data_IF_970344281727
#
_entry.id   IF_970344281727
#
_cell.length_a   1.000
_cell.length_b   1.000
_cell.length_c   1.000
_cell.angle_alpha   90.00
_cell.angle_beta   90.00
_cell.angle_gamma   90.00
#
_symmetry.space_group_name_H-M   'P 1'
#
loop_
_entity.id
_entity.type
_entity.pdbx_description
1 polymer ?
#
# COMPACT_ATOMS: atom_id res chain seq x y z
N UNK A 1 -35.83 -14.60 -53.05
CA UNK A 1 -35.13 -13.98 -52.27
C UNK A 1 -35.30 -13.27 -50.90
N UNK A 2 -34.68 -13.20 -50.00
CA UNK A 2 -34.46 -13.19 -48.80
C UNK A 2 -34.51 -11.93 -48.84
N UNK A 3 -34.86 -10.77 -48.78
CA UNK A 3 -34.37 -9.20 -48.75
C UNK A 3 -34.17 -8.91 -47.30
N UNK A 4 -33.06 -9.03 -46.72
CA UNK A 4 -32.16 -8.68 -45.19
C UNK A 4 -32.66 -7.47 -45.18
N UNK A 5 -32.92 -7.29 -44.14
CA UNK A 5 -33.90 -6.01 -43.20
C UNK A 5 -32.92 -5.44 -42.20
N UNK A 6 -31.54 -5.47 -42.37
CA UNK A 6 -30.64 -4.71 -41.51
C UNK A 6 -30.70 -3.47 -41.55
N UNK A 7 -30.66 -2.30 -40.58
CA UNK A 7 -30.66 -1.16 -40.27
C UNK A 7 -28.79 -0.72 -39.75
N UNK A 8 -28.50 -1.54 -38.78
CA UNK A 8 -27.12 -1.00 -38.38
C UNK A 8 -26.09 -2.42 -38.07
N UNK A 9 -25.18 -2.43 -37.84
CA UNK A 9 -24.18 -3.27 -37.62
C UNK A 9 -23.40 -2.91 -36.70
N UNK A 10 -22.69 -3.73 -36.05
CA UNK A 10 -21.57 -4.15 -34.43
C UNK A 10 -20.45 -3.43 -35.40
N UNK A 11 -19.65 -2.35 -35.01
CA UNK A 11 -18.56 -2.20 -35.56
C UNK A 11 -17.31 -3.27 -34.93
N UNK A 12 -17.40 -3.38 -33.71
CA UNK A 12 -16.59 -4.93 -33.53
C UNK A 12 -17.25 -5.32 -31.82
N UNK A 13 -17.20 -6.75 -31.77
CA UNK A 13 -17.91 -7.77 -30.55
C UNK A 13 -17.61 -7.55 -29.43
N UNK A 14 -15.92 -7.08 -29.47
CA UNK A 14 -15.58 -7.53 -28.58
C UNK A 14 -15.60 -5.86 -27.25
N UNK A 15 -16.20 -5.17 -28.18
CA UNK A 15 -17.01 -3.83 -27.60
C UNK A 15 -18.32 -3.92 -26.09
N UNK A 16 -18.25 -5.49 -25.99
CA UNK A 16 -19.33 -5.77 -25.47
C UNK A 16 -18.55 -5.80 -23.97
N UNK A 17 -16.85 -5.91 -23.96
CA UNK A 17 -16.40 -6.28 -22.87
C UNK A 17 -16.48 -4.78 -21.83
N UNK A 18 -16.31 -5.13 -20.76
CA UNK A 18 -15.59 -4.06 -20.03
C UNK A 18 -13.74 -4.20 -19.75
N UNK A 19 -13.28 -3.18 -19.01
CA UNK A 19 -11.74 -2.68 -18.89
C UNK A 19 -11.31 -4.32 -18.06
N UNK A 20 -11.70 -4.77 -16.94
CA UNK A 20 -11.09 -5.80 -16.69
C UNK A 20 -11.38 -7.01 -17.79
N UNK A 21 -12.25 -7.12 -18.43
CA UNK A 21 -12.62 -8.44 -19.22
C UNK A 21 -11.57 -8.41 -20.33
N UNK A 22 -11.58 -7.12 -20.70
CA UNK A 22 -10.85 -6.46 -22.35
C UNK A 22 -9.08 -6.93 -21.49
N UNK A 23 -8.89 -7.33 -20.22
CA UNK A 23 -7.24 -7.34 -20.28
C UNK A 23 -6.79 -8.79 -20.12
N UNK A 24 -8.29 -9.66 -20.17
CA UNK A 24 -8.18 -11.36 -20.46
C UNK A 24 -7.94 -11.43 -21.62
N UNK A 25 -6.65 -12.27 -22.23
CA UNK A 25 -6.71 -12.75 -23.58
C UNK A 25 -7.67 -14.03 -23.87
N UNK A 26 -7.66 -14.17 -24.85
CA UNK A 26 -9.02 -15.39 -25.13
C UNK A 26 -9.93 -15.43 -24.58
N UNK A 27 -10.84 -14.67 -23.83
CA UNK A 27 -11.60 -14.66 -23.23
C UNK A 27 -12.93 -15.66 -23.78
N UNK A 28 -13.22 -16.02 -24.91
CA UNK A 28 -14.14 -16.81 -25.72
C UNK A 28 -13.55 -18.13 -25.66
N UNK A 29 -12.56 -18.18 -24.90
CA UNK A 29 -11.87 -19.71 -25.02
C UNK A 29 -11.70 -20.14 -23.58
N UNK A 30 -12.47 -19.61 -22.88
CA UNK A 30 -12.35 -19.90 -21.06
C UNK A 30 -14.13 -20.25 -20.63
N UNK A 31 -14.31 -20.94 -19.85
CA UNK A 31 -15.45 -21.04 -19.22
C UNK A 31 -16.00 -19.33 -18.31
N UNK A 32 -17.05 -18.99 -18.75
CA UNK A 32 -17.59 -17.98 -18.28
C UNK A 32 -16.63 -17.43 -16.73
N UNK A 33 -17.00 -18.34 -15.75
CA UNK A 33 -17.25 -17.83 -14.30
C UNK A 33 -15.40 -17.78 -14.23
N UNK A 34 -14.76 -18.42 -14.84
CA UNK A 34 -13.56 -17.76 -14.98
C UNK A 34 -12.86 -16.70 -14.89
N UNK A 35 -13.57 -16.14 -16.45
CA UNK A 35 -13.52 -15.03 -16.65
C UNK A 35 -13.90 -14.05 -15.74
N UNK A 36 -14.95 -13.79 -15.17
CA UNK A 36 -15.62 -12.97 -13.48
C UNK A 36 -14.66 -13.26 -12.83
N UNK A 37 -13.84 -14.33 -11.78
CA UNK A 37 -12.91 -14.48 -11.20
C UNK A 37 -11.39 -13.45 -11.68
N UNK A 38 -11.20 -13.77 -12.88
CA UNK A 38 -9.86 -12.98 -13.07
C UNK A 38 -10.31 -11.33 -13.27
N UNK A 39 -11.52 -11.05 -13.30
CA UNK A 39 -11.58 -9.43 -13.56
C UNK A 39 -11.68 -9.10 -11.85
N UNK A 40 -12.50 -9.82 -11.00
CA UNK A 40 -12.04 -9.73 -9.74
C UNK A 40 -10.69 -9.24 -9.63
N UNK A 41 -9.74 -10.41 -9.50
CA UNK A 41 -8.40 -11.02 -9.05
C UNK A 41 -6.93 -9.88 -9.71
N UNK A 42 -7.86 -9.07 -11.10
CA UNK A 42 -7.12 -8.02 -11.86
C UNK A 42 -7.05 -6.80 -10.81
N UNK A 43 -7.65 -6.71 -10.25
CA UNK A 43 -8.14 -5.22 -9.21
C UNK A 43 -6.74 -5.15 -8.22
N UNK A 44 -6.60 -6.44 -7.86
CA UNK A 44 -5.35 -6.78 -6.67
C UNK A 44 -3.99 -6.92 -6.95
N UNK A 45 -3.82 -7.08 -8.61
CA UNK A 45 -2.85 -7.11 -8.71
C UNK A 45 -2.10 -5.48 -8.43
N UNK A 46 -0.42 -5.59 -8.50
CA UNK A 46 0.58 -4.71 -7.89
C UNK A 46 1.14 -4.07 -9.56
N UNK A 47 1.65 -2.88 -9.42
CA UNK A 47 2.01 -2.24 -10.30
C UNK A 47 2.27 -1.04 -10.59
N UNK A 48 2.53 -0.42 -11.55
CA UNK A 48 2.52 1.33 -11.52
C UNK A 48 1.12 1.59 -11.34
N UNK A 49 0.50 2.59 -10.47
CA UNK A 49 -1.07 3.11 -10.42
C UNK A 49 -0.88 4.39 -11.09
N UNK A 50 0.17 5.51 -10.94
CA UNK A 50 0.49 6.36 -11.68
C UNK A 50 2.01 6.99 -11.92
N UNK A 51 2.74 7.38 -12.83
CA UNK A 51 3.94 7.55 -12.82
C UNK A 51 4.48 8.69 -12.00
N UNK A 52 3.83 9.81 -11.30
CA UNK A 52 3.84 10.90 -9.75
C UNK A 52 4.03 10.23 -8.40
N UNK A 53 4.12 8.65 -8.59
CA UNK A 53 3.89 8.42 -7.33
C UNK A 53 4.73 8.76 -6.09
N UNK A 54 5.86 9.00 -6.49
CA UNK A 54 7.55 9.65 -5.83
C UNK A 54 6.91 10.98 -4.91
N UNK A 55 6.05 11.62 -5.80
CA UNK A 55 5.61 13.07 -5.22
C UNK A 55 4.36 12.99 -4.75
N UNK A 56 3.59 11.67 -4.07
CA UNK A 56 2.64 11.78 -3.55
C UNK A 56 2.07 10.80 -2.73
N UNK A 57 1.69 11.46 -1.69
CA UNK A 57 1.46 10.70 -0.11
C UNK A 57 0.15 10.25 0.17
N UNK A 58 0.05 8.85 -0.38
CA UNK A 58 -1.09 8.00 -0.35
C UNK A 58 -0.81 7.33 0.83
N UNK A 59 -1.99 6.91 1.59
CA UNK A 59 -2.32 5.91 2.69
C UNK A 59 -1.35 4.76 2.49
N UNK A 60 -1.58 4.06 1.47
CA UNK A 60 -0.43 2.88 1.12
C UNK A 60 -0.32 2.78 -0.67
N UNK A 61 0.86 2.19 -0.86
CA UNK A 61 1.52 1.93 -2.44
C UNK A 61 2.14 0.71 -2.12
N UNK A 62 1.82 -0.31 -3.54
CA UNK A 62 2.62 -1.42 -3.86
C UNK A 62 2.96 -0.83 -5.19
N UNK A 63 4.58 -1.10 -5.71
CA UNK A 63 5.16 -0.64 -6.78
C UNK A 63 5.99 -2.03 -7.10
N UNK A 64 5.67 -2.25 -7.92
CA UNK A 64 6.51 -3.37 -8.66
C UNK A 64 7.68 -2.93 -8.96
N UNK A 65 9.52 -3.65 -8.80
CA UNK A 65 10.06 -3.27 -9.52
C UNK A 65 10.60 -3.13 -10.86
N UNK A 66 10.29 -4.80 -11.58
CA UNK A 66 10.59 -4.68 -12.66
C UNK A 66 9.15 -5.11 -13.53
N UNK A 67 8.11 -4.21 -13.67
CA UNK A 67 6.96 -4.42 -14.56
C UNK A 67 7.21 -4.91 -16.30
N UNK A 68 6.91 -5.74 -16.30
CA UNK A 68 6.78 -6.19 -17.76
C UNK A 68 5.65 -6.06 -18.91
N UNK A 69 5.66 -6.10 -20.15
CA UNK A 69 4.26 -6.15 -21.00
C UNK A 69 3.96 -7.25 -20.99
N UNK A 70 2.29 -8.19 -21.14
CA UNK A 70 2.36 -8.92 -21.27
C UNK A 70 2.97 -9.48 -22.93
N UNK A 71 3.03 -10.49 -22.68
CA UNK A 71 3.50 -10.92 -24.14
C UNK A 71 2.20 -11.42 -25.19
N UNK A 72 1.38 -11.61 -24.43
CA UNK A 72 -0.09 -11.92 -25.26
C UNK A 72 -0.97 -10.76 -25.16
N UNK A 73 -1.35 -9.64 -25.79
CA UNK A 73 -2.20 -8.66 -25.85
C UNK A 73 -3.38 -8.57 -26.58
N UNK A 74 -4.42 -7.87 -25.87
CA UNK A 74 -5.37 -7.55 -26.96
C UNK A 74 -5.13 -6.39 -27.46
N UNK A 75 -5.98 -5.94 -28.49
CA UNK A 75 -6.45 -4.67 -29.03
C UNK A 75 -6.58 -3.78 -28.24
N UNK A 76 -7.70 -3.93 -27.17
CA UNK A 76 -8.49 -2.71 -26.17
C UNK A 76 -7.14 -1.97 -25.03
N UNK A 77 -6.04 -3.07 -24.37
CA UNK A 77 -5.08 -3.00 -23.97
C UNK A 77 -4.24 -1.72 -24.44
N UNK A 78 -4.20 -1.36 -25.91
CA UNK A 78 -3.81 -0.15 -26.62
C UNK A 78 -4.64 1.05 -25.91
N UNK A 79 -5.83 1.07 -26.07
CA UNK A 79 -6.48 2.21 -25.66
C UNK A 79 -6.76 2.38 -24.12
N UNK A 80 -6.24 1.25 -23.29
CA UNK A 80 -6.34 1.59 -21.91
C UNK A 80 -5.02 1.77 -21.35
N UNK A 81 -4.04 2.06 -22.29
CA UNK A 81 -2.40 2.18 -21.76
C UNK A 81 -1.92 1.10 -21.00
N UNK A 82 -2.32 -0.15 -20.99
CA UNK A 82 -1.61 -1.29 -19.84
C UNK A 82 -0.54 -1.38 -20.46
N UNK A 83 0.09 -1.31 -21.74
CA UNK A 83 1.05 -1.11 -22.35
C UNK A 83 2.31 -0.28 -21.62
N UNK A 84 1.77 1.05 -21.11
CA UNK A 84 2.67 1.95 -20.62
C UNK A 84 2.85 1.62 -19.05
N UNK A 85 1.79 1.25 -18.51
CA UNK A 85 1.41 0.77 -17.07
C UNK A 85 1.32 -0.82 -16.51
N UNK A 86 1.93 -1.31 -16.75
CA UNK A 86 2.00 -2.93 -16.89
C UNK A 86 2.03 -2.91 -15.04
N UNK A 87 0.93 -4.61 -14.82
CA UNK A 87 0.47 -4.63 -13.50
C UNK A 87 1.42 -6.42 -13.36
N UNK A 88 2.20 -6.21 -13.76
CA UNK A 88 2.83 -8.10 -13.93
C UNK A 88 4.11 -7.78 -14.49
N UNK A 89 4.44 -9.39 -14.64
CA UNK A 89 6.09 -10.06 -15.44
C UNK A 89 5.65 -11.06 -15.69
N UNK A 90 6.66 -11.49 -17.06
CA UNK A 90 6.39 -12.33 -17.44
C UNK A 90 7.63 -13.67 -16.94
N UNK A 91 6.75 -14.80 -16.33
CA UNK A 91 6.98 -15.86 -15.97
C UNK A 91 7.21 -16.84 -16.84
N UNK A 92 8.44 -17.79 -16.99
CA UNK A 92 8.63 -18.63 -17.17
C UNK A 92 7.82 -19.96 -16.21
N UNK A 93 6.11 -20.81 -17.45
CA UNK A 93 5.78 -21.79 -16.82
C UNK A 93 5.98 -22.98 -16.89
N UNK A 94 6.21 -24.03 -16.09
CA UNK A 94 6.21 -25.46 -16.70
C UNK A 94 4.76 -26.47 -15.69
N UNK A 95 3.81 -27.16 -16.26
CA UNK A 95 2.70 -27.57 -16.23
C UNK A 95 3.46 -29.18 -15.83
N UNK A 96 3.79 -29.71 -14.45
CA UNK A 96 4.09 -30.76 -14.09
C UNK A 96 3.88 -31.12 -12.90
N UNK A 97 3.79 -32.31 -12.32
CA UNK A 97 3.59 -32.51 -11.30
C UNK A 97 5.20 -32.84 -10.56
N UNK A 98 5.60 -32.22 -9.61
CA UNK A 98 6.89 -32.43 -9.15
C UNK A 98 6.93 -32.06 -7.42
N UNK A 99 7.66 -32.93 -6.73
CA UNK A 99 7.67 -32.77 -5.09
C UNK A 99 6.53 -32.99 -4.92
N UNK A 100 5.61 -32.77 -5.22
CA UNK A 100 4.49 -32.95 -4.24
C UNK A 100 3.81 -31.31 -3.50
N UNK A 101 4.95 -30.42 -3.66
CA UNK A 101 4.52 -28.99 -3.23
C UNK A 101 3.73 -27.83 -4.40
N UNK A 102 3.10 -28.83 -5.41
CA UNK A 102 2.34 -27.81 -6.00
C UNK A 102 1.26 -28.62 -6.42
N UNK A 103 0.59 -29.06 -5.30
CA UNK A 103 -1.13 -29.41 -4.98
C UNK A 103 -1.78 -28.68 -3.94
N UNK A 104 -3.27 -29.03 -4.60
CA UNK A 104 -4.02 -27.74 -3.52
C UNK A 104 -3.51 -26.46 -3.98
N UNK A 105 -3.83 -25.58 -5.43
CA UNK A 105 -3.81 -24.58 -6.05
C UNK A 105 -1.86 -23.99 -5.47
N UNK A 106 -1.58 -24.47 -4.95
CA UNK A 106 -0.07 -24.03 -4.57
C UNK A 106 1.02 -24.08 -5.61
N UNK A 107 2.10 -23.57 -5.84
CA UNK A 107 2.90 -23.39 -6.74
C UNK A 107 4.44 -23.15 -6.23
N UNK A 108 5.05 -23.71 -7.03
CA UNK A 108 7.02 -23.98 -6.63
C UNK A 108 7.33 -22.69 -7.41
N UNK A 109 8.19 -22.19 -6.67
CA UNK A 109 8.92 -20.83 -7.29
C UNK A 109 10.39 -21.35 -7.21
N UNK A 110 10.65 -20.81 -8.46
CA UNK A 110 12.38 -20.94 -8.02
C UNK A 110 13.39 -19.45 -7.85
N UNK A 111 13.70 -19.97 -6.70
CA UNK A 111 14.67 -19.60 -5.19
C UNK A 111 15.24 -18.51 -6.26
N UNK A 112 16.08 -18.64 -7.04
CA UNK A 112 17.36 -18.10 -7.72
C UNK A 112 16.78 -17.04 -8.70
N UNK A 113 15.16 -17.08 -9.18
CA UNK A 113 14.72 -15.92 -9.97
C UNK A 113 14.41 -14.74 -8.74
N UNK A 114 13.87 -15.19 -8.20
CA UNK A 114 13.45 -14.63 -6.46
C UNK A 114 14.87 -13.86 -5.79
N UNK A 115 15.82 -14.26 -6.10
CA UNK A 115 17.11 -13.64 -5.48
C UNK A 115 17.69 -12.57 -6.75
N UNK A 116 17.12 -12.63 -7.82
CA UNK A 116 17.48 -11.77 -9.01
C UNK A 116 16.25 -10.54 -9.18
N UNK A 117 15.66 -10.76 -7.94
CA UNK A 117 14.39 -9.84 -8.13
C UNK A 117 13.41 -10.18 -8.95
N UNK A 118 12.56 -11.50 -9.30
CA UNK A 118 11.61 -11.68 -9.93
C UNK A 118 10.49 -11.09 -8.64
N UNK A 119 9.56 -10.64 -9.41
CA UNK A 119 8.15 -10.31 -8.46
C UNK A 119 8.62 -9.20 -6.87
N UNK A 120 9.69 -8.65 -6.88
CA UNK A 120 9.81 -7.51 -5.87
C UNK A 120 9.18 -6.60 -6.10
N UNK A 121 8.46 -5.87 -4.78
CA UNK A 121 7.88 -4.74 -4.88
C UNK A 121 8.57 -3.96 -3.73
N UNK A 122 7.75 -2.43 -3.64
CA UNK A 122 8.11 -1.43 -2.71
C UNK A 122 6.36 -1.37 -2.02
N UNK A 123 6.80 -1.18 -0.64
CA UNK A 123 5.19 -0.96 -0.10
C UNK A 123 5.73 0.27 0.13
N UNK A 124 4.87 1.32 0.44
CA UNK A 124 5.26 2.59 1.00
C UNK A 124 3.44 2.79 2.08
N UNK A 125 4.10 3.34 3.25
CA UNK A 125 2.81 3.76 4.08
C UNK A 125 2.67 5.01 4.18
N UNK A 126 2.08 5.56 4.43
CA UNK A 126 1.50 7.28 4.92
C UNK A 126 0.99 7.31 6.24
N UNK A 127 1.72 7.84 7.52
CA UNK A 127 1.22 8.31 8.44
C UNK A 127 0.68 9.97 8.67
N UNK A 128 -0.13 10.49 8.76
CA UNK A 128 -0.38 11.47 9.02
C UNK A 128 -1.18 12.05 10.11
N UNK A 129 -0.93 13.04 11.14
CA UNK A 129 -1.34 13.78 12.21
C UNK A 129 -1.40 15.08 12.38
N UNK A 130 -2.16 15.90 12.86
CA UNK A 130 -2.43 17.14 13.03
C UNK A 130 -2.14 17.61 14.50
N UNK A 131 -1.71 18.67 15.07
CA UNK A 131 -2.08 19.60 16.45
C UNK A 131 -3.27 19.98 16.68
N UNK A 132 -4.36 19.56 17.19
CA UNK A 132 -6.06 19.80 17.82
C UNK A 132 -5.38 20.76 18.90
N UNK A 133 -6.54 22.01 18.69
CA UNK A 133 -6.98 22.50 19.58
C UNK A 133 -8.06 21.42 20.81
N UNK A 134 -7.56 21.47 21.97
CA UNK A 134 -8.21 20.43 23.02
C UNK A 134 -8.99 21.94 23.93
N UNK A 135 -9.86 21.70 23.62
CA UNK A 135 -10.61 22.93 24.78
C UNK A 135 -10.70 24.51 24.28
N UNK A 136 -10.69 25.23 24.67
CA UNK A 136 -10.65 26.52 24.24
C UNK A 136 -9.24 27.29 23.83
N UNK A 137 -8.42 26.54 25.36
CA UNK A 137 -7.30 27.18 25.33
C UNK A 137 -5.85 26.65 24.97
N UNK A 138 -6.28 25.49 25.27
CA UNK A 138 -4.82 24.07 24.76
C UNK A 138 -4.54 23.37 23.74
N UNK A 139 -3.58 23.82 22.96
CA UNK A 139 -3.14 22.98 21.47
C UNK A 139 -2.25 21.93 21.64
N UNK A 140 -1.99 20.96 20.93
CA UNK A 140 -1.46 19.40 21.33
C UNK A 140 0.19 20.09 20.41
N UNK A 141 1.28 19.96 20.26
CA UNK A 141 2.31 20.67 19.89
C UNK A 141 3.42 18.83 19.22
N UNK A 142 3.54 19.41 18.32
CA UNK A 142 5.09 18.45 17.91
C UNK A 142 6.21 19.11 18.81
N UNK A 143 6.78 17.87 19.02
CA UNK A 143 7.88 17.97 20.26
C UNK A 143 8.34 16.50 20.35
N UNK A 144 9.91 16.47 20.87
CA UNK A 144 10.24 15.31 21.22
C UNK A 144 9.75 14.98 23.08
N UNK A 145 9.03 14.14 23.37
CA UNK A 145 8.53 13.70 24.87
C UNK A 145 9.75 12.80 25.39
N UNK A 146 9.20 13.81 26.80
CA UNK A 146 11.12 13.45 27.77
C UNK A 146 9.98 12.63 28.58
N UNK A 147 10.65 11.17 29.45
CA UNK A 147 10.06 10.52 30.36
C UNK A 147 9.81 11.52 31.50
N UNK A 148 10.58 12.87 31.81
CA UNK A 148 10.32 13.66 33.33
C UNK A 148 9.41 14.67 33.33
N UNK A 149 9.17 15.31 31.79
CA UNK A 149 8.33 16.07 31.47
C UNK A 149 6.56 15.72 31.24
N UNK A 150 6.84 14.37 30.40
CA UNK A 150 5.11 14.07 30.09
C UNK A 150 5.03 12.55 30.98
N UNK A 151 3.35 12.58 30.82
CA UNK A 151 2.87 11.41 31.64
C UNK A 151 2.11 10.64 30.13
N UNK A 152 2.51 9.17 30.80
CA UNK A 152 1.97 8.15 30.07
C UNK A 152 2.68 7.75 28.96
N UNK A 153 3.92 8.19 28.35
CA UNK A 153 4.56 7.56 27.72
C UNK A 153 4.57 6.03 27.15
N UNK A 154 4.75 5.91 25.71
CA UNK A 154 4.41 4.42 25.47
C UNK A 154 5.87 3.45 25.83
N UNK A 155 5.51 2.48 25.38
CA UNK A 155 6.63 1.66 25.36
C UNK A 155 7.91 1.58 24.28
N UNK A 156 7.59 2.48 23.21
CA UNK A 156 8.38 2.42 22.07
C UNK A 156 9.86 3.25 22.34
N UNK A 157 10.75 3.24 21.22
CA UNK A 157 11.77 4.29 20.79
C UNK A 157 11.69 5.27 20.48
N UNK A 158 11.36 6.41 21.36
CA UNK A 158 11.48 7.66 20.81
C UNK A 158 13.10 8.70 20.39
N UNK A 159 13.91 7.87 20.91
CA UNK A 159 15.35 7.87 20.94
C UNK A 159 15.71 8.79 19.18
N UNK A 160 14.76 8.28 18.40
CA UNK A 160 14.89 8.47 16.89
C UNK A 160 14.26 9.62 16.41
N UNK A 161 13.68 10.45 17.22
CA UNK A 161 13.00 11.48 17.16
C UNK A 161 13.81 12.50 16.81
N UNK A 162 14.22 13.68 16.28
CA UNK A 162 14.58 15.25 16.08
C UNK A 162 13.72 16.16 17.45
N UNK A 163 14.20 16.94 17.36
CA UNK A 163 13.77 17.96 18.25
C UNK A 163 12.57 18.08 17.99
N UNK A 164 11.99 18.75 17.12
CA UNK A 164 10.92 18.90 16.37
C UNK A 164 9.58 17.73 16.60
N UNK A 165 10.40 16.93 17.48
CA UNK A 165 9.15 15.25 17.11
C UNK A 165 9.16 14.80 16.28
N UNK A 166 9.90 14.68 14.80
CA UNK A 166 9.62 14.13 13.92
C UNK A 166 10.59 13.12 13.33
N UNK A 167 10.62 11.69 12.45
CA UNK A 167 11.99 11.46 12.33
C UNK A 167 12.20 11.67 11.21
N UNK A 168 14.02 12.34 10.90
CA UNK A 168 14.08 12.73 9.21
C UNK A 168 14.46 11.37 8.01
N UNK A 169 14.23 11.91 7.18
CA UNK A 169 14.13 11.09 6.60
C UNK A 169 15.68 10.34 6.18
N UNK A 170 15.52 8.72 5.72
CA UNK A 170 16.85 8.01 5.86
C UNK A 170 16.99 7.42 6.60
N UNK A 171 16.21 7.10 8.00
CA UNK A 171 16.07 6.46 9.49
C UNK A 171 15.26 5.52 9.26
N UNK A 172 16.15 4.32 9.33
CA UNK A 172 15.44 3.03 10.15
C UNK A 172 14.48 2.97 10.99
N UNK A 173 13.17 2.46 11.08
CA UNK A 173 12.30 2.49 11.87
C UNK A 173 11.94 1.04 12.14
N UNK A 174 11.10 0.64 13.15
CA UNK A 174 10.65 -0.87 13.37
C UNK A 174 9.56 -0.62 14.42
N UNK A 175 8.82 -1.25 14.41
CA UNK A 175 7.67 -1.58 15.29
C UNK A 175 6.88 -1.51 16.50
N UNK A 176 7.79 -0.29 17.38
CA UNK A 176 7.03 0.00 18.49
C UNK A 176 7.60 1.39 18.41
N UNK A 177 8.63 1.51 17.27
CA UNK A 177 9.09 3.30 17.14
C UNK A 177 8.49 4.14 17.00
N UNK A 178 8.70 5.18 17.54
CA UNK A 178 7.73 6.37 17.30
C UNK A 178 8.12 7.01 16.16
N UNK A 179 7.48 7.39 15.34
CA UNK A 179 7.49 8.28 14.21
C UNK A 179 7.12 9.76 14.11
N UNK A 180 6.04 9.98 14.71
CA UNK A 180 5.79 11.45 15.19
C UNK A 180 5.42 11.46 16.48
N UNK A 181 6.56 12.26 17.27
CA UNK A 181 6.46 12.82 18.75
C UNK A 181 4.99 13.83 18.78
N UNK A 182 4.28 13.42 19.72
CA UNK A 182 3.06 14.49 20.07
C UNK A 182 2.65 14.80 21.28
N UNK A 183 2.70 15.91 22.10
CA UNK A 183 1.93 16.06 23.44
C UNK A 183 0.80 16.91 23.46
N UNK A 184 -0.02 16.61 24.61
CA UNK A 184 -1.03 17.46 24.81
C UNK A 184 -0.84 17.86 26.33
N UNK A 185 -1.31 19.11 26.27
CA UNK A 185 -1.00 19.83 27.15
C UNK A 185 -2.21 19.52 28.42
N UNK A 186 -1.97 19.08 30.19
CA UNK A 186 -3.03 18.54 30.76
C UNK A 186 -4.01 19.60 31.41
N UNK A 187 -4.81 19.95 31.59
CA UNK A 187 -5.60 20.92 32.32
C UNK A 187 -5.00 20.64 34.25
N UNK A 188 -4.26 21.49 34.94
CA UNK A 188 -4.03 21.32 36.12
C UNK A 188 -5.49 21.31 36.95
N UNK A 189 -6.94 21.29 36.97
CA UNK A 189 -7.55 21.24 37.41
C UNK A 189 -8.07 19.20 37.30
N UNK A 190 -8.01 18.90 36.57
CA UNK A 190 -7.94 17.62 36.55
C UNK A 190 -7.63 16.81 36.83
N UNK A 191 -7.72 16.35 38.16
CA UNK A 191 -6.89 15.16 38.97
C UNK A 191 -7.50 13.77 38.61
N UNK A 192 -6.52 13.42 37.91
CA UNK A 192 -6.14 11.78 37.28
C UNK A 192 -5.55 11.65 38.83
N UNK A 193 -6.29 10.38 39.72
CA UNK A 193 -5.89 9.69 40.86
C UNK A 193 -4.42 9.25 40.45
N UNK A 194 -3.81 9.56 41.57
CA UNK A 194 -3.01 8.72 42.38
C UNK A 194 -1.05 8.64 41.26
N UNK A 195 -1.26 8.96 40.48
CA UNK A 195 0.15 8.77 39.34
C UNK A 195 0.59 10.34 39.13
N UNK A 196 -0.01 11.37 39.12
CA UNK A 196 1.16 12.47 38.86
C UNK A 196 1.72 13.25 40.28
N UNK A 197 3.36 13.55 39.56
CA UNK A 197 4.41 14.40 40.08
C UNK A 197 3.80 15.81 39.20
N UNK A 198 4.30 16.51 40.46
CA UNK A 198 3.91 18.23 39.51
C UNK A 198 4.92 18.55 38.55
N UNK A 199 5.88 17.59 38.33
CA UNK A 199 6.18 17.50 37.03
C UNK A 199 6.12 17.31 35.65
N UNK A 200 4.95 16.98 35.72
CA UNK A 200 4.23 16.42 34.12
C UNK A 200 3.02 16.95 33.59
N UNK A 201 3.60 18.38 32.93
CA UNK A 201 2.90 18.87 32.57
C UNK A 201 1.95 18.62 31.33
N UNK A 202 2.35 17.46 30.65
CA UNK A 202 2.03 17.17 29.40
C UNK A 202 1.85 15.49 29.17
N UNK A 203 1.09 15.33 28.53
CA UNK A 203 0.82 13.71 28.49
C UNK A 203 1.03 13.64 26.87
N UNK A 204 1.48 11.88 26.94
CA UNK A 204 2.09 11.41 25.54
C UNK A 204 0.59 11.14 24.25
N UNK A 205 0.83 11.63 23.16
CA UNK A 205 -0.27 11.45 22.27
C UNK A 205 0.58 10.77 21.00
N UNK A 206 1.87 10.38 21.05
CA UNK A 206 3.06 10.26 19.82
C UNK A 206 1.89 8.86 19.29
N UNK A 207 2.05 8.93 17.81
CA UNK A 207 2.25 7.75 16.97
C UNK A 207 3.37 6.71 16.44
N UNK A 208 3.00 5.70 16.99
CA UNK A 208 3.90 4.96 16.96
C UNK A 208 3.90 4.01 15.61
N UNK A 209 4.83 3.43 14.92
CA UNK A 209 4.56 2.54 13.50
C UNK A 209 4.12 1.35 14.45
N UNK A 210 3.53 0.94 12.97
CA UNK A 210 2.92 -0.86 13.42
C UNK A 210 4.06 -1.80 13.75
N UNK A 211 3.07 -2.70 14.89
CA UNK A 211 4.08 -3.43 15.22
C UNK A 211 4.64 -4.62 14.61
N UNK A 212 3.69 -5.11 13.31
CA UNK A 212 4.48 -5.91 12.39
C UNK A 212 5.12 -5.53 10.76
N UNK A 213 4.94 -3.83 11.31
CA UNK A 213 6.17 -3.46 9.91
C UNK A 213 7.50 -2.73 10.40
N UNK A 214 8.25 -2.18 9.39
CA UNK A 214 9.43 -1.92 9.38
C UNK A 214 9.99 -1.69 8.24
N UNK A 215 11.09 -0.55 8.13
CA UNK A 215 11.36 0.26 7.01
C UNK A 215 12.64 1.40 7.29
N UNK A 216 12.63 2.34 6.43
CA UNK A 216 13.31 3.16 5.94
C UNK A 216 12.34 4.61 6.39
N UNK A 217 12.44 5.57 6.83
CA UNK A 217 11.53 6.85 6.53
C UNK A 217 12.06 7.45 5.23
N UNK A 218 10.88 7.64 4.04
CA UNK A 218 11.75 8.00 2.88
C UNK A 218 11.14 9.48 3.04
N UNK A 219 10.38 9.99 3.23
CA UNK A 219 9.56 10.87 2.71
C UNK A 219 8.53 11.92 4.36
N UNK A 220 8.74 12.63 4.62
CA UNK A 220 8.48 14.08 5.64
C UNK A 220 8.08 15.00 5.61
#
# INVERSE_FOLDING_TARGET
PTTHMYTHCEIHPSMILGICASIIPFPDHNQSPRNTYQSAMGKQAMGFFLTNYSRRMDTMANILYYPQKPLATTRSMEFLKFRELPAGQNAIVAIACYSGYNQEDSVIMNQSSIDRGLFRSLFFRSYSDQEKKVGLNYTEIFEKPFHQSTLRMKHGTYDKLDEDGIVAPGVRVSGEDIIIGKTAPIDPETQDLGTRTTAHQRRDISTPLRSTENGIVDQV
#
